data_IF_222010861232
#
_entry.id   IF_222010861232
#
_cell.length_a   1.000
_cell.length_b   1.000
_cell.length_c   1.000
_cell.angle_alpha   90.00
_cell.angle_beta   90.00
_cell.angle_gamma   90.00
#
_symmetry.space_group_name_H-M   'P 1'
#
loop_
_entity.id
_entity.type
_entity.pdbx_description
1 polymer ?
#
# COMPACT_ATOMS: atom_id res chain seq x y z
N UNK A 1 2.42 22.96 25.62
CA UNK A 1 1.44 22.30 24.42
C UNK A 1 2.11 21.52 23.80
N UNK A 2 1.87 19.26 24.87
CA UNK A 2 2.79 18.84 24.08
C UNK A 2 1.32 18.00 23.10
N UNK A 3 1.48 17.91 21.75
CA UNK A 3 0.82 17.34 20.96
C UNK A 3 1.27 16.06 21.05
N UNK A 4 -0.47 15.28 21.69
CA UNK A 4 -0.69 13.91 21.86
C UNK A 4 -0.25 12.93 20.04
N UNK A 5 1.27 12.24 20.14
CA UNK A 5 1.67 11.46 19.49
C UNK A 5 0.93 10.08 19.49
N UNK A 6 0.67 9.77 20.88
CA UNK A 6 0.36 8.83 21.52
C UNK A 6 -1.20 7.84 21.01
N UNK A 7 -1.46 8.28 19.84
CA UNK A 7 -2.95 7.73 19.39
C UNK A 7 -2.31 7.11 17.91
N UNK A 8 -1.19 7.18 17.11
CA UNK A 8 -1.20 6.92 15.80
C UNK A 8 -0.05 6.05 15.23
N UNK A 9 -0.34 4.83 14.73
CA UNK A 9 0.32 3.93 14.51
C UNK A 9 1.89 4.48 13.44
N UNK A 10 2.90 4.75 14.22
CA UNK A 10 3.71 5.74 13.62
C UNK A 10 5.27 4.98 13.24
N UNK A 11 5.53 4.19 12.08
CA UNK A 11 6.63 3.76 11.92
C UNK A 11 7.84 4.05 12.17
N UNK A 12 8.73 3.19 13.06
CA UNK A 12 10.08 3.41 13.26
C UNK A 12 10.88 2.79 12.62
N UNK A 13 12.24 3.35 12.03
CA UNK A 13 12.86 2.69 11.40
C UNK A 13 13.51 1.46 12.23
N UNK A 14 13.89 0.40 11.99
CA UNK A 14 14.81 -0.59 12.77
C UNK A 14 16.49 -0.22 12.31
N UNK A 15 17.21 -0.95 13.22
CA UNK A 15 18.50 -1.10 13.23
C UNK A 15 18.93 -1.75 11.80
N UNK A 16 18.22 -2.66 11.65
CA UNK A 16 18.69 -3.28 10.23
C UNK A 16 18.57 -2.71 9.27
N UNK A 17 17.44 -2.03 9.22
CA UNK A 17 16.98 -1.20 8.19
C UNK A 17 17.37 0.17 8.06
N UNK A 18 18.15 0.66 8.95
CA UNK A 18 18.87 1.93 8.94
C UNK A 18 19.89 1.29 8.21
N UNK A 19 21.07 0.19 8.98
CA UNK A 19 21.91 0.04 8.67
C UNK A 19 22.16 -0.51 6.70
N UNK A 20 20.87 -0.83 6.20
CA UNK A 20 20.61 -1.51 4.76
C UNK A 20 21.18 0.01 4.39
N UNK A 21 20.39 1.07 4.79
CA UNK A 21 20.32 2.47 3.88
C UNK A 21 21.50 3.34 3.96
N UNK A 22 22.50 2.91 5.04
CA UNK A 22 23.49 3.85 5.21
C UNK A 22 24.58 2.90 4.22
N UNK A 23 24.34 1.52 4.07
CA UNK A 23 25.16 0.51 2.99
C UNK A 23 24.93 0.85 1.53
N UNK A 24 23.31 1.33 1.59
CA UNK A 24 23.30 1.65 0.19
C UNK A 24 23.80 3.01 -0.43
N UNK A 25 23.54 4.21 0.42
CA UNK A 25 23.74 5.03 0.12
C UNK A 25 25.99 5.53 0.11
N UNK A 26 26.27 4.86 0.84
CA UNK A 26 27.58 4.83 1.05
C UNK A 26 27.97 3.56 -0.66
N UNK A 27 27.47 2.95 -1.29
CA UNK A 27 27.28 2.35 -2.39
C UNK A 27 26.49 3.09 -3.56
N UNK A 28 25.94 4.32 -3.59
CA UNK A 28 25.40 5.20 -4.31
C UNK A 28 24.11 4.82 -4.83
N UNK A 29 23.11 3.85 -4.22
CA UNK A 29 22.06 3.29 -4.56
C UNK A 29 21.05 3.92 -3.31
N UNK A 30 19.76 3.14 -3.82
CA UNK A 30 18.58 3.66 -2.54
C UNK A 30 17.80 2.29 -2.13
N UNK A 31 17.47 1.87 -0.94
CA UNK A 31 17.27 0.73 -0.82
C UNK A 31 15.32 0.47 -0.90
N UNK A 32 15.29 -0.10 -1.34
CA UNK A 32 13.96 -0.73 -1.78
C UNK A 32 13.12 -1.14 -1.17
N UNK A 33 11.99 -0.80 -0.33
CA UNK A 33 11.01 -1.26 0.37
C UNK A 33 9.81 -1.94 -0.25
N UNK A 34 9.24 -3.23 -1.02
CA UNK A 34 8.54 -4.03 -1.78
C UNK A 34 7.47 -4.79 -1.13
N UNK A 35 7.61 -5.09 -0.26
CA UNK A 35 6.35 -5.75 1.01
C UNK A 35 6.33 -4.80 2.26
N UNK A 36 4.33 -5.51 2.54
CA UNK A 36 4.32 -5.15 3.44
C UNK A 36 3.57 -6.03 4.31
N UNK A 37 4.60 -6.38 5.27
CA UNK A 37 3.21 -7.14 6.04
C UNK A 37 2.67 -6.89 7.42
N UNK A 38 1.49 -7.32 7.72
CA UNK A 38 0.45 -7.00 8.68
C UNK A 38 0.28 -8.72 9.55
N UNK A 39 0.19 -7.58 11.28
CA UNK A 39 0.18 -8.98 12.02
C UNK A 39 -0.59 -8.59 13.43
N UNK A 40 -1.16 -9.26 13.98
CA UNK A 40 -2.36 -9.49 14.62
C UNK A 40 -1.58 -9.17 16.05
N UNK A 41 -0.40 -9.15 16.77
CA UNK A 41 0.23 -8.70 17.93
C UNK A 41 0.09 -6.97 18.25
N UNK A 42 -0.32 -6.11 18.97
CA UNK A 42 -0.38 -4.94 19.85
C UNK A 42 1.25 -4.94 20.87
N UNK A 43 1.97 -4.11 20.71
CA UNK A 43 2.83 -3.90 21.56
C UNK A 43 3.72 -2.47 21.36
N UNK A 44 4.18 -2.16 22.57
CA UNK A 44 5.08 -0.72 22.56
C UNK A 44 6.39 -1.24 21.82
N UNK A 45 6.66 -0.43 20.68
CA UNK A 45 7.97 -1.06 19.74
C UNK A 45 9.04 -1.16 20.39
N UNK A 46 10.49 -1.94 20.61
CA UNK A 46 11.21 -1.98 21.35
C UNK A 46 12.11 -1.22 20.85
N UNK A 47 12.78 0.08 21.42
CA UNK A 47 13.52 1.24 21.19
C UNK A 47 14.57 1.08 21.54
N UNK A 48 15.45 1.18 20.95
CA UNK A 48 17.12 1.38 21.68
C UNK A 48 17.59 2.64 21.95
N UNK A 49 17.29 3.26 23.40
CA UNK A 49 17.88 4.41 24.03
C UNK A 49 18.68 5.25 23.14
N UNK A 50 19.97 4.62 23.01
CA UNK A 50 21.37 4.97 22.17
C UNK A 50 20.98 5.72 20.77
N UNK A 51 20.17 4.57 20.12
CA UNK A 51 20.11 4.90 18.44
C UNK A 51 19.11 5.51 18.13
N UNK A 52 17.41 5.69 18.68
CA UNK A 52 16.46 6.07 18.96
C UNK A 52 15.76 4.72 17.63
N UNK A 53 16.14 3.93 17.52
CA UNK A 53 15.79 2.91 16.41
C UNK A 53 15.21 1.68 17.02
N UNK A 54 14.03 1.18 16.36
CA UNK A 54 13.61 -0.46 17.09
C UNK A 54 14.95 -1.38 16.33
N UNK A 55 14.47 -2.22 18.19
CA UNK A 55 15.62 -3.60 17.85
C UNK A 55 14.87 -4.15 16.97
N UNK A 56 13.61 -4.83 16.88
CA UNK A 56 12.84 -5.71 15.96
C UNK A 56 13.74 -5.98 14.72
N UNK A 57 13.25 -7.28 14.50
CA UNK A 57 13.84 -8.04 13.28
C UNK A 57 12.68 -8.98 12.41
N UNK A 58 11.78 -8.84 12.98
CA UNK A 58 10.49 -9.35 12.57
C UNK A 58 9.16 -8.85 13.31
N UNK A 59 7.94 -8.90 12.82
CA UNK A 59 6.90 -9.11 13.55
C UNK A 59 6.25 -10.13 14.61
N UNK A 60 5.68 -9.91 15.47
CA UNK A 60 5.71 -10.78 16.85
C UNK A 60 4.72 -11.72 16.41
N UNK A 61 3.93 -11.20 15.15
CA UNK A 61 2.72 -12.38 14.80
C UNK A 61 2.25 -12.01 13.81
N UNK A 62 3.49 -11.97 12.63
CA UNK A 62 2.96 -12.06 11.36
C UNK A 62 1.84 -12.69 11.05
N UNK A 63 0.96 -12.47 10.26
CA UNK A 63 -0.66 -13.06 9.71
C UNK A 63 -0.10 -12.92 7.99
N UNK A 64 -0.18 -12.23 7.50
CA UNK A 64 -0.01 -12.06 5.92
C UNK A 64 1.38 -10.97 5.44
N UNK A 65 1.64 -11.03 3.88
CA UNK A 65 2.65 -10.54 3.70
C UNK A 65 1.88 -10.46 2.40
N UNK A 66 2.21 -8.82 1.90
CA UNK A 66 1.47 -8.56 0.57
C UNK A 66 2.67 -7.39 -0.25
N UNK A 67 2.31 -8.02 -1.45
CA UNK A 67 3.76 -7.02 -2.24
C UNK A 67 2.90 -5.38 -2.34
N UNK A 68 3.57 -4.62 -2.47
CA UNK A 68 3.04 -3.24 -2.71
C UNK A 68 2.45 -2.88 -4.05
N UNK A 69 1.48 -2.73 -4.49
CA UNK A 69 0.50 -2.62 -5.31
C UNK A 69 1.20 -1.24 -5.96
N UNK A 70 0.45 -0.15 -5.01
CA UNK A 70 0.87 1.15 -5.42
C UNK A 70 1.39 1.72 -4.63
N UNK A 71 2.19 3.12 -5.13
CA UNK A 71 3.14 4.23 -4.69
C UNK A 71 2.31 5.75 -5.21
N UNK A 72 2.46 6.70 -4.36
CA UNK A 72 1.65 8.04 -4.67
C UNK A 72 2.61 8.41 -3.59
N UNK A 73 3.71 9.87 -4.62
CA UNK A 73 4.48 10.61 -3.94
C UNK A 73 3.43 11.65 -3.18
N UNK A 74 3.22 12.09 -2.26
CA UNK A 74 2.30 13.36 -1.65
C UNK A 74 3.19 14.22 -1.57
N UNK A 75 4.09 13.89 -0.59
CA UNK A 75 5.43 14.83 -0.87
C UNK A 75 7.19 14.01 -1.10
N UNK A 76 8.13 14.70 -0.92
CA UNK A 76 9.41 14.01 -0.83
C UNK A 76 9.65 13.43 0.52
N UNK A 77 8.86 13.54 1.76
CA UNK A 77 8.68 12.59 2.63
C UNK A 77 7.42 12.03 3.10
N UNK A 78 6.78 12.02 2.41
CA UNK A 78 5.18 11.06 2.75
C UNK A 78 5.31 10.80 1.53
N UNK A 79 4.46 9.35 1.39
CA UNK A 79 4.03 8.03 0.70
C UNK A 79 3.10 7.53 0.85
N UNK A 80 2.02 7.90 -0.17
CA UNK A 80 0.59 6.53 -0.13
C UNK A 80 0.82 5.43 -0.29
N UNK A 81 0.67 4.47 0.12
CA UNK A 81 0.93 2.92 0.01
C UNK A 81 0.07 2.41 -0.27
N UNK A 82 -0.36 1.83 -1.19
CA UNK A 82 -1.64 0.93 -1.26
C UNK A 82 -1.47 -0.63 -1.73
N UNK A 83 -2.02 -1.79 -1.20
CA UNK A 83 -2.00 -3.11 -1.21
C UNK A 83 -2.89 -4.14 -0.52
N UNK A 84 -3.08 -5.37 -1.41
CA UNK A 84 -3.96 -5.73 -1.57
C UNK A 84 -3.69 -7.55 -0.40
N UNK A 85 -4.54 -7.61 0.55
CA UNK A 85 -5.08 -8.97 1.05
C UNK A 85 -5.03 -9.57 1.21
N UNK A 86 -5.60 -11.16 1.10
CA UNK A 86 -6.54 -12.13 1.21
C UNK A 86 -5.87 -13.16 1.83
N UNK A 87 -6.34 -12.73 3.48
CA UNK A 87 -6.14 -13.54 4.43
C UNK A 87 -6.83 -14.63 4.71
N UNK A 88 -6.13 -15.85 5.30
CA UNK A 88 -6.45 -17.11 5.70
C UNK A 88 -8.05 -16.81 6.74
N UNK A 89 -7.35 -15.78 7.78
CA UNK A 89 -8.48 -15.87 8.82
C UNK A 89 -8.82 -14.70 8.97
N UNK A 90 -9.81 -14.26 10.15
CA UNK A 90 -9.96 -13.43 10.72
C UNK A 90 -8.95 -12.28 11.87
N UNK A 91 -8.63 -11.41 11.66
CA UNK A 91 -8.10 -10.81 12.57
C UNK A 91 -7.69 -9.19 12.86
N UNK A 92 -7.46 -8.65 13.68
CA UNK A 92 -7.55 -7.18 14.26
C UNK A 92 -5.74 -7.06 13.49
N UNK A 93 -5.45 -6.13 12.69
CA UNK A 93 -4.09 -5.39 12.49
C UNK A 93 -3.75 -4.84 13.75
N UNK A 94 -2.61 -5.10 14.17
CA UNK A 94 -2.08 -4.38 15.50
C UNK A 94 -0.52 -4.22 15.51
N UNK A 95 0.14 -4.49 14.33
CA UNK A 95 1.53 -4.61 13.81
C UNK A 95 1.74 -4.38 12.40
N UNK A 96 2.43 -3.05 11.94
CA UNK A 96 2.85 -3.27 10.35
C UNK A 96 4.18 -3.29 10.35
N UNK A 97 5.01 -3.86 9.24
CA UNK A 97 6.17 -4.09 8.79
C UNK A 97 6.33 -3.70 7.27
N UNK A 98 6.88 -2.84 7.35
CA UNK A 98 8.23 -2.32 5.86
C UNK A 98 9.12 -3.32 5.72
N UNK A 99 8.60 -3.96 4.62
CA UNK A 99 9.82 -5.21 4.09
C UNK A 99 10.83 -4.60 2.88
N UNK A 100 11.91 -5.11 3.27
CA UNK A 100 12.82 -5.29 1.48
C UNK A 100 12.50 -6.33 0.87
N UNK A 101 13.01 -6.08 -0.32
CA UNK A 101 13.32 -7.25 -1.43
C UNK A 101 13.86 -8.65 -0.68
N UNK A 102 14.60 -8.55 0.10
CA UNK A 102 15.37 -9.97 1.00
C UNK A 102 14.79 -10.02 2.26
N UNK A 103 13.45 -9.78 2.43
CA UNK A 103 12.85 -9.99 3.60
C UNK A 103 13.61 -9.18 5.27
N UNK A 104 14.39 -8.11 5.15
CA UNK A 104 14.85 -7.47 5.59
C UNK A 104 13.60 -6.55 6.44
N UNK A 105 13.22 -6.60 7.72
CA UNK A 105 12.76 -5.66 8.51
C UNK A 105 12.77 -4.23 8.13
N UNK A 106 12.53 -3.25 7.44
CA UNK A 106 13.05 -2.21 7.38
C UNK A 106 12.61 -0.73 8.30
N UNK A 107 11.00 -0.97 8.50
CA UNK A 107 10.47 0.05 9.55
C UNK A 107 9.18 -1.09 10.10
N UNK A 108 8.74 -0.99 11.43
CA UNK A 108 8.16 -1.17 12.08
C UNK A 108 7.11 -0.89 12.68
N UNK A 109 5.71 -0.44 12.70
CA UNK A 109 4.44 -0.05 13.70
C UNK A 109 3.85 -0.52 14.51
N UNK A 110 3.79 -0.54 15.32
CA UNK A 110 2.63 -1.30 16.65
C UNK A 110 2.25 -0.18 17.59
N UNK A 111 0.78 -0.71 17.90
CA UNK A 111 0.10 -0.16 19.17
C UNK A 111 0.06 -1.12 20.45
N UNK A 112 -0.22 -0.87 21.67
CA UNK A 112 -0.17 -1.67 22.56
C UNK A 112 -1.82 -2.32 22.87
N UNK A 113 -2.46 -1.34 22.76
CA UNK A 113 -4.07 -1.34 22.92
C UNK A 113 -5.01 -1.19 21.47
N UNK A 114 -4.91 -0.50 20.40
CA UNK A 114 -5.29 -0.01 19.44
C UNK A 114 -5.19 -0.79 18.56
N UNK A 115 -6.29 -1.41 17.56
CA UNK A 115 -5.69 -1.90 16.08
C UNK A 115 -6.46 -1.38 14.85
N UNK A 116 -5.17 -1.05 14.51
CA UNK A 116 -5.38 0.07 12.81
C UNK A 116 -6.54 -0.64 12.39
N UNK A 117 -6.92 -1.51 11.60
CA UNK A 117 -8.39 -2.02 11.24
C UNK A 117 -8.33 -3.38 11.24
N UNK A 118 -9.21 -3.74 10.32
CA UNK A 118 -10.10 -5.18 10.78
C UNK A 118 -9.20 -6.15 9.30
N UNK A 119 -8.99 -6.99 9.11
CA UNK A 119 -8.71 -8.05 8.18
C UNK A 119 -9.54 -9.23 7.73
N UNK A 120 -10.21 -9.71 6.77
CA UNK A 120 -11.30 -10.54 6.66
C UNK A 120 -10.88 -11.63 5.50
N UNK A 121 -10.84 -12.64 5.48
CA UNK A 121 -11.29 -13.83 4.01
C UNK A 121 -12.19 -13.69 3.29
N UNK A 122 -13.78 -12.33 4.16
CA UNK A 122 -14.61 -12.96 3.04
C UNK A 122 -14.85 -12.34 2.00
N UNK A 123 -13.90 -10.69 2.07
CA UNK A 123 -13.29 -10.43 0.97
C UNK A 123 -11.85 -10.20 0.31
N UNK A 124 -11.53 -9.39 -0.35
CA UNK A 124 -10.03 -8.99 -0.93
C UNK A 124 -10.27 -7.58 0.09
N UNK A 125 -8.87 -7.35 0.82
CA UNK A 125 -8.81 -6.21 1.57
C UNK A 125 -7.73 -5.26 1.03
N UNK A 126 -8.30 -4.35 0.72
CA UNK A 126 -7.38 -3.22 -0.13
C UNK A 126 -6.98 -2.63 1.11
N UNK A 127 -5.95 -2.11 1.63
CA UNK A 127 -5.70 -1.12 2.44
C UNK A 127 -4.68 -0.29 1.38
N UNK A 128 -4.71 1.09 2.10
CA UNK A 128 -4.07 2.29 2.39
C UNK A 128 -3.19 2.79 2.97
N UNK A 129 -2.02 3.22 3.34
CA UNK A 129 -1.44 3.53 4.23
C UNK A 129 -0.38 4.82 3.95
N UNK A 130 -0.35 5.39 4.29
CA UNK A 130 0.48 7.24 4.85
C UNK A 130 1.69 6.71 5.18
N UNK A 131 3.11 6.42 4.73
CA UNK A 131 4.45 6.46 5.44
C UNK A 131 5.23 8.04 5.57
N UNK A 132 5.27 8.59 6.92
CA UNK A 132 6.58 9.49 7.11
C UNK A 132 7.11 9.12 7.02
N UNK A 133 8.12 9.65 6.27
CA UNK A 133 10.01 9.49 6.43
C UNK A 133 10.31 10.74 7.77
N UNK A 134 10.63 9.98 8.69
CA UNK A 134 11.49 10.40 9.91
C UNK A 134 12.88 10.73 9.87
N UNK A 135 13.34 9.56 8.80
CA UNK A 135 14.95 9.44 9.34
C UNK A 135 15.65 9.59 7.92
N UNK A 136 16.74 10.46 7.51
CA UNK A 136 17.32 10.54 6.53
C UNK A 136 17.12 11.24 5.69
N UNK A 137 17.84 11.50 4.55
CA UNK A 137 17.51 11.45 2.82
C UNK A 137 16.33 11.24 2.15
N UNK A 138 15.25 11.91 1.77
CA UNK A 138 14.16 11.08 0.95
C UNK A 138 14.63 10.30 -0.34
N UNK A 139 16.33 10.51 -1.09
CA UNK A 139 16.68 10.16 -1.79
C UNK A 139 17.62 8.66 -1.43
N UNK A 140 17.51 8.44 -0.38
CA UNK A 140 18.09 7.31 0.07
C UNK A 140 17.34 5.57 -0.04
N UNK A 141 16.45 6.12 -0.21
CA UNK A 141 15.52 4.86 -0.46
C UNK A 141 14.40 5.18 -1.44
N UNK A 142 13.67 4.02 -1.98
CA UNK A 142 12.50 3.79 -2.66
C UNK A 142 11.20 2.94 -1.86
N UNK A 143 9.89 3.40 -2.15
CA UNK A 143 9.08 2.11 -2.09
C UNK A 143 8.50 1.80 -3.88
N UNK A 144 9.11 0.43 -3.65
CA UNK A 144 8.73 -0.23 -5.08
C UNK A 144 7.53 -0.61 -5.43
N UNK A 145 6.38 -0.16 -6.09
CA UNK A 145 5.45 -0.87 -6.76
C UNK A 145 5.58 -1.88 -7.55
N UNK A 146 5.03 -3.01 -7.89
CA UNK A 146 5.27 -4.42 -8.51
C UNK A 146 3.87 -4.36 -9.04
N UNK A 147 3.07 -3.93 -8.98
CA UNK A 147 1.53 -3.81 -9.21
C UNK A 147 1.01 -3.08 -10.77
N UNK A 148 0.40 -3.16 -11.55
CA UNK A 148 -0.55 -2.16 -12.41
C UNK A 148 -0.90 -1.00 -11.44
N UNK A 149 -0.92 0.05 -11.95
CA UNK A 149 -1.86 1.22 -10.97
C UNK A 149 -3.14 1.13 -10.63
N UNK A 150 -3.11 0.81 -9.57
CA UNK A 150 -4.62 0.46 -8.96
C UNK A 150 -5.36 1.49 -9.18
N UNK A 151 -6.11 1.41 -10.05
CA UNK A 151 -7.60 2.38 -10.76
C UNK A 151 -8.74 2.03 -10.68
N UNK A 152 -8.87 2.32 -8.91
CA UNK A 152 -10.28 1.73 -8.21
C UNK A 152 -11.41 1.81 -8.92
N UNK A 153 -11.74 3.30 -9.49
CA UNK A 153 -12.45 4.66 -9.56
C UNK A 153 -12.96 4.26 -11.33
N UNK A 154 -12.57 3.00 -12.14
CA UNK A 154 -12.60 3.66 -13.57
C UNK A 154 -12.69 2.33 -14.33
N UNK A 155 -12.56 1.40 -13.70
CA UNK A 155 -12.54 -0.06 -14.40
C UNK A 155 -13.78 -0.31 -14.81
N UNK A 156 -14.70 -0.40 -13.96
CA UNK A 156 -16.71 -0.54 -14.07
C UNK A 156 -17.19 0.21 -14.55
N UNK A 157 -16.79 2.00 -14.43
CA UNK A 157 -17.45 2.64 -14.95
C UNK A 157 -16.87 2.59 -16.98
N UNK A 158 -16.28 2.81 -17.17
CA UNK A 158 -15.47 2.18 -18.42
C UNK A 158 -15.98 1.25 -19.34
N UNK A 159 -16.49 0.30 -17.91
CA UNK A 159 -16.72 -0.77 -18.51
C UNK A 159 -18.80 -0.25 -19.10
N UNK A 160 -18.76 -0.11 -17.81
CA UNK A 160 -20.62 0.12 -18.31
C UNK A 160 -20.81 1.67 -19.49
N UNK A 161 -19.81 2.60 -19.49
CA UNK A 161 -20.27 3.18 -20.74
C UNK A 161 -19.53 2.94 -22.10
N UNK A 162 -18.40 2.01 -22.18
CA UNK A 162 -18.45 1.60 -23.67
C UNK A 162 -19.63 0.59 -23.71
N UNK A 163 -20.54 -0.38 -23.21
CA UNK A 163 -21.40 -0.68 -23.00
C UNK A 163 -22.31 -0.04 -23.55
N UNK A 164 -22.99 1.07 -23.04
CA UNK A 164 -23.78 2.19 -23.52
C UNK A 164 -23.34 2.62 -24.82
N UNK A 165 -22.49 3.19 -24.89
CA UNK A 165 -21.57 3.38 -26.65
C UNK A 165 -21.72 2.89 -27.34
N UNK A 166 -21.17 1.43 -27.34
CA UNK A 166 -21.49 0.36 -28.43
C UNK A 166 -22.98 0.12 -28.63
N UNK A 167 -23.65 0.18 -27.46
CA UNK A 167 -25.45 -0.03 -27.97
C UNK A 167 -26.04 1.14 -28.77
N UNK A 168 -25.66 2.29 -28.20
CA UNK A 168 -26.22 3.32 -29.48
C UNK A 168 -25.56 3.49 -30.57
N UNK A 169 -24.33 2.80 -30.74
CA UNK A 169 -23.68 2.95 -32.07
C UNK A 169 -24.68 1.97 -32.95
N UNK A 170 -24.87 0.54 -32.33
CA UNK A 170 -26.02 -0.63 -32.41
C UNK A 170 -26.88 -0.27 -32.96
N UNK A 171 -27.71 0.17 -32.03
CA UNK A 171 -29.34 1.27 -32.47
C UNK A 171 -28.89 2.39 -33.55
N UNK A 172 -28.08 3.28 -33.85
CA UNK A 172 -27.61 4.03 -34.83
C UNK A 172 -27.79 3.30 -36.17
N UNK A 173 -26.88 2.46 -36.15
CA UNK A 173 -26.88 1.17 -37.39
C UNK A 173 -28.28 0.77 -37.62
N UNK A 174 -28.87 -0.09 -36.82
CA UNK A 174 -30.54 -0.39 -36.96
C UNK A 174 -31.51 0.50 -37.05
N UNK A 175 -31.43 1.81 -37.05
CA UNK A 175 -32.04 2.96 -37.61
C UNK A 175 -31.58 3.33 -38.98
N UNK A 176 -30.30 3.48 -39.28
CA UNK A 176 -30.08 3.07 -40.41
C UNK A 176 -30.04 2.41 -41.73
N UNK A 177 -30.70 0.76 -40.77
CA UNK A 177 -30.73 0.32 -41.92
C UNK A 177 -32.42 0.36 -42.00
N UNK A 178 -33.05 0.49 -41.00
CA UNK A 178 -34.62 0.66 -41.32
C UNK A 178 -34.92 1.97 -41.96
N UNK A 179 -34.34 2.89 -42.39
CA UNK A 179 -34.62 4.38 -43.17
C UNK A 179 -34.13 3.78 -44.44
N UNK A 180 -33.16 2.99 -44.73
CA UNK A 180 -32.82 2.30 -45.96
C UNK A 180 -33.59 1.16 -46.42
N UNK A 181 -33.91 0.40 -45.53
CA UNK A 181 -35.47 -0.34 -46.32
C UNK A 181 -36.75 0.55 -46.69
N UNK A 182 -36.81 1.80 -45.69
CA UNK A 182 -38.21 2.33 -46.10
C UNK A 182 -37.84 3.50 -47.09
N UNK A 183 -36.58 3.70 -47.46
CA UNK A 183 -36.43 4.81 -48.42
C UNK A 183 -35.27 4.29 -49.41
N UNK A 184 -34.49 3.30 -49.27
CA UNK A 184 -33.60 2.87 -50.33
C UNK A 184 -32.29 4.28 -50.80
N UNK A 185 -32.31 5.09 -50.02
CA UNK A 185 -31.10 6.12 -49.67
C UNK A 185 -30.16 5.52 -48.12
N UNK A 186 -29.03 5.86 -48.34
CA UNK A 186 -28.04 5.70 -47.22
C UNK A 186 -27.93 7.24 -46.79
#
# INVERSE_FOLDING_TARGET
>A
MTTTSDALFTPITTEAGHVARMAAVAGGFAVDITHIALGATGYTVPINATTGRSTATALRSEKDRAEIQDVRNVSDFQKDISFIVEPSEEYYIREIGFLMADGTLYAVASHPTLALDWASPQTRNLFALEYIIEDGDAASFNIVSNGPPLNLLMSREFAVLSTLQFTNALENLRQADRIHDITGAY
#
